data_IF_952338842573
#
_entry.id   IF_952338842573
#
_cell.length_a   1.000
_cell.length_b   1.000
_cell.length_c   1.000
_cell.angle_alpha   90.00
_cell.angle_beta   90.00
_cell.angle_gamma   90.00
#
_symmetry.space_group_name_H-M   'P 1'
#
loop_
_entity.id
_entity.type
_entity.pdbx_description
1 polymer ?
#
# COMPACT_ATOMS: atom_id res chain seq x y z
N UNK A 1 -34.47 -1.16 12.25
CA UNK A 1 -32.98 -1.42 11.73
C UNK A 1 -32.23 -0.64 10.87
N UNK A 2 -32.34 0.42 10.87
CA UNK A 2 -31.79 1.26 9.59
C UNK A 2 -30.49 2.33 9.95
N UNK A 3 -29.08 1.49 9.44
CA UNK A 3 -27.66 2.38 9.98
C UNK A 3 -27.33 3.36 8.41
N UNK A 4 -28.84 3.65 7.96
CA UNK A 4 -28.18 4.15 6.54
C UNK A 4 -29.41 5.54 6.65
N UNK A 5 -28.47 6.72 7.05
CA UNK A 5 -28.67 7.74 7.65
C UNK A 5 -27.37 8.67 8.22
N UNK A 6 -26.54 8.41 8.54
CA UNK A 6 -25.70 9.26 9.02
C UNK A 6 -24.68 9.74 7.88
N UNK A 7 -24.84 10.90 7.66
CA UNK A 7 -24.14 11.45 6.74
C UNK A 7 -22.41 11.45 7.66
N UNK A 8 -21.57 10.89 6.91
CA UNK A 8 -20.31 11.06 8.14
C UNK A 8 -19.78 12.41 7.80
N UNK A 9 -19.58 13.15 9.04
CA UNK A 9 -18.68 14.50 9.06
C UNK A 9 -17.35 14.70 8.03
N UNK A 10 -17.18 15.03 7.10
CA UNK A 10 -15.95 15.49 6.25
C UNK A 10 -14.73 15.41 7.02
N UNK A 11 -14.81 15.76 8.42
CA UNK A 11 -13.81 15.68 9.41
C UNK A 11 -13.33 14.08 9.75
N UNK A 12 -14.55 13.56 10.24
CA UNK A 12 -14.64 11.71 9.99
C UNK A 12 -14.21 11.16 9.17
N UNK A 13 -14.21 11.57 8.12
CA UNK A 13 -14.12 11.01 6.94
C UNK A 13 -12.15 10.81 7.17
N UNK A 14 -12.13 12.49 6.59
CA UNK A 14 -10.45 12.50 7.35
C UNK A 14 -9.89 11.95 8.26
N UNK A 15 -10.11 11.81 9.56
CA UNK A 15 -9.77 10.98 10.34
C UNK A 15 -9.54 9.31 9.72
N UNK A 16 -10.43 8.96 9.26
CA UNK A 16 -10.56 7.62 9.16
C UNK A 16 -9.26 7.36 7.93
N UNK A 17 -9.30 8.32 6.94
CA UNK A 17 -8.29 8.39 5.89
C UNK A 17 -7.33 8.21 6.35
N UNK A 18 -6.38 9.21 7.31
CA UNK A 18 -5.59 9.86 7.96
C UNK A 18 -5.11 8.48 9.04
N UNK A 19 -5.71 7.98 9.45
CA UNK A 19 -5.60 6.59 10.79
C UNK A 19 -5.37 5.44 9.20
N UNK A 20 -5.64 5.47 8.35
CA UNK A 20 -5.50 4.06 7.23
C UNK A 20 -4.55 4.51 7.00
N UNK A 21 -3.86 5.89 6.05
CA UNK A 21 -2.72 6.28 5.41
C UNK A 21 -1.60 5.71 6.86
N UNK A 22 -1.35 6.02 7.95
CA UNK A 22 -0.57 6.13 8.94
C UNK A 22 -0.37 4.27 9.38
N UNK A 23 -1.24 3.67 9.61
CA UNK A 23 -1.19 2.51 9.45
C UNK A 23 -0.48 1.70 8.20
N UNK A 24 -0.51 1.52 7.00
CA UNK A 24 -0.04 1.79 5.88
C UNK A 24 1.50 1.70 5.97
N UNK A 25 1.53 3.15 6.13
CA UNK A 25 3.12 3.47 6.48
C UNK A 25 3.59 2.80 7.52
N UNK A 26 3.43 2.16 8.59
CA UNK A 26 3.58 1.62 9.72
C UNK A 26 3.96 0.18 9.58
N UNK A 27 2.77 -0.60 8.87
CA UNK A 27 3.16 -1.95 8.27
C UNK A 27 4.42 -2.11 7.07
N UNK A 28 4.79 -0.86 6.32
CA UNK A 28 5.60 -0.90 5.31
C UNK A 28 7.23 -0.68 6.30
N UNK A 29 7.05 0.71 7.14
CA UNK A 29 8.14 0.09 7.80
C UNK A 29 8.42 -0.90 9.05
N UNK A 30 7.55 -1.24 9.47
CA UNK A 30 7.58 -2.65 10.24
C UNK A 30 7.98 -3.98 9.54
N UNK A 31 7.91 -3.76 8.05
CA UNK A 31 8.10 -4.97 7.05
C UNK A 31 9.34 -4.71 6.80
N UNK A 32 10.01 -3.17 6.61
CA UNK A 32 11.93 -2.85 5.86
C UNK A 32 12.53 -3.34 7.18
N UNK A 33 11.96 -3.04 8.80
CA UNK A 33 12.58 -3.69 9.82
C UNK A 33 13.36 -4.95 10.09
N UNK A 34 12.20 -5.96 9.83
CA UNK A 34 12.27 -7.50 9.92
C UNK A 34 13.02 -7.27 8.82
N UNK A 35 13.60 -7.25 7.83
CA UNK A 35 14.74 -7.69 6.74
C UNK A 35 16.13 -8.04 7.19
N UNK A 36 16.56 -8.81 8.20
CA UNK A 36 17.68 -9.23 7.50
C UNK A 36 18.13 -9.27 6.29
N UNK A 37 19.36 -8.23 6.13
CA UNK A 37 20.03 -7.60 5.36
C UNK A 37 19.88 -9.08 3.88
N UNK A 38 19.29 -8.72 2.73
CA UNK A 38 19.21 -9.79 1.77
C UNK A 38 18.14 -10.99 1.39
N UNK A 39 17.52 -11.16 2.59
CA UNK A 39 16.43 -12.44 2.63
C UNK A 39 15.14 -12.04 1.95
N UNK A 40 14.55 -12.36 1.44
CA UNK A 40 13.00 -12.61 0.91
C UNK A 40 12.21 -13.05 2.33
N UNK A 41 11.44 -12.40 2.41
CA UNK A 41 11.29 -12.92 3.68
C UNK A 41 9.50 -13.11 3.41
N UNK A 42 9.32 -14.70 3.41
CA UNK A 42 8.11 -15.46 3.23
C UNK A 42 7.16 -15.71 4.32
N UNK A 43 6.68 -14.90 5.08
CA UNK A 43 5.69 -14.89 6.33
C UNK A 43 4.59 -15.61 5.62
N UNK A 44 4.53 -17.38 5.51
CA UNK A 44 3.24 -17.89 5.53
C UNK A 44 2.21 -18.03 6.39
N UNK A 45 1.09 -16.76 5.96
CA UNK A 45 0.00 -17.20 6.99
C UNK A 45 -0.94 -17.77 7.37
N UNK A 46 -1.11 -18.52 6.39
CA UNK A 46 -1.82 -19.53 5.78
C UNK A 46 -1.85 -21.00 4.61
N UNK A 47 -1.94 -22.09 4.42
CA UNK A 47 -1.43 -22.90 3.48
C UNK A 47 -1.75 -21.77 2.63
N UNK A 48 -2.62 -20.78 1.90
CA UNK A 48 -3.21 -20.43 0.66
C UNK A 48 -2.60 -18.95 0.83
N UNK A 49 -1.73 -18.52 1.70
CA UNK A 49 -1.70 -17.15 1.69
C UNK A 49 -0.33 -17.24 2.77
N UNK A 50 0.54 -16.24 1.88
CA UNK A 50 2.21 -15.63 1.98
C UNK A 50 1.74 -14.66 2.14
N UNK A 51 2.56 -13.33 2.70
CA UNK A 51 3.00 -12.13 3.24
C UNK A 51 4.38 -12.19 2.23
N UNK A 52 4.59 -11.81 1.19
CA UNK A 52 5.67 -11.74 0.96
C UNK A 52 5.72 -9.75 0.19
N UNK A 53 7.25 -9.38 0.73
CA UNK A 53 7.76 -8.03 0.58
C UNK A 53 7.90 -7.67 -0.90
N UNK A 54 7.69 -7.60 -1.85
CA UNK A 54 8.02 -7.67 -3.26
C UNK A 54 7.75 -5.35 -3.78
N UNK A 55 9.36 -5.35 -3.89
CA UNK A 55 8.95 -4.06 -4.75
C UNK A 55 8.21 -3.62 -6.08
N UNK A 56 7.46 -3.37 -6.29
CA UNK A 56 6.62 -2.96 -7.67
C UNK A 56 6.73 -1.55 -8.32
N UNK A 57 7.69 -2.13 -9.31
CA UNK A 57 8.59 -1.36 -10.67
C UNK A 57 7.31 -0.78 -11.38
N UNK A 58 5.97 -1.13 -11.23
CA UNK A 58 5.06 -0.72 -12.20
C UNK A 58 4.59 -1.43 -13.06
N UNK A 59 4.84 -3.27 -12.95
CA UNK A 59 5.15 -3.99 -14.13
C UNK A 59 3.68 -4.31 -14.71
N UNK A 60 2.16 -3.33 -14.16
CA UNK A 60 0.60 -3.73 -14.51
C UNK A 60 0.92 -2.97 -15.79
N UNK A 61 1.93 -1.71 -16.08
CA UNK A 61 1.44 -1.12 -16.84
C UNK A 61 2.49 -1.51 -18.19
N UNK A 62 3.68 -2.34 -18.02
CA UNK A 62 4.44 -2.67 -18.88
C UNK A 62 4.30 -2.49 -20.61
N UNK A 63 3.22 -3.02 -21.25
CA UNK A 63 2.78 -2.62 -22.11
C UNK A 63 3.25 -0.35 -22.69
N UNK A 64 3.43 -0.03 -21.84
CA UNK A 64 3.76 1.74 -22.00
C UNK A 64 5.14 1.61 -21.32
N UNK A 65 6.05 0.45 -21.08
CA UNK A 65 7.06 0.54 -20.41
C UNK A 65 8.30 0.94 -20.95
N UNK A 66 8.04 1.33 -22.47
CA UNK A 66 9.45 1.48 -23.58
C UNK A 66 9.79 3.32 -23.39
N UNK A 67 9.06 3.97 -22.23
CA UNK A 67 9.02 5.54 -22.04
C UNK A 67 9.24 4.97 -20.46
N UNK A 68 10.20 3.86 -19.72
CA UNK A 68 10.12 4.31 -18.27
C UNK A 68 10.30 5.22 -17.30
N UNK A 69 9.68 4.84 -16.23
CA UNK A 69 10.27 6.13 -15.22
C UNK A 69 8.58 6.89 -15.25
N UNK A 70 7.53 7.54 -16.67
CA UNK A 70 6.38 7.81 -16.44
C UNK A 70 5.42 7.48 -15.00
N UNK A 71 5.72 6.34 -14.67
CA UNK A 71 4.52 5.49 -13.02
C UNK A 71 5.08 6.42 -12.40
N UNK A 72 6.15 6.80 -11.90
CA UNK A 72 6.48 7.46 -10.92
C UNK A 72 5.88 8.85 -11.20
N UNK A 73 5.71 9.81 -11.99
CA UNK A 73 5.50 10.89 -12.25
C UNK A 73 4.24 11.30 -12.49
N UNK A 74 3.67 10.00 -12.72
CA UNK A 74 2.08 9.79 -13.32
C UNK A 74 1.29 9.19 -12.18
N UNK A 75 1.91 8.64 -11.78
CA UNK A 75 1.16 7.09 -10.47
C UNK A 75 1.36 8.01 -9.07
N UNK A 76 2.08 8.36 -8.77
CA UNK A 76 3.09 9.23 -7.28
C UNK A 76 2.58 10.58 -7.23
N UNK A 77 2.37 10.89 -6.22
CA UNK A 77 1.64 12.56 -5.67
C UNK A 77 3.25 12.89 -6.11
N UNK A 78 2.81 13.89 -7.26
CA UNK A 78 3.67 14.93 -7.65
C UNK A 78 3.75 15.42 -6.23
N UNK A 79 5.47 15.60 -5.88
CA UNK A 79 5.30 16.75 -4.70
C UNK A 79 4.95 18.06 -4.69
#
# INVERSE_FOLDING_TARGET
>A
MLIIGRKLSPYALLSISGLRAASDQAEKWLMQQSRAYGEYIYISVTPLFNLVHLCNTGGAFSLFANGGGWQRNFLSESR
#
